data_IF_986527306489
#
_entry.id   IF_986527306489
#
_cell.length_a   1.000
_cell.length_b   1.000
_cell.length_c   1.000
_cell.angle_alpha   90.00
_cell.angle_beta   90.00
_cell.angle_gamma   90.00
#
_symmetry.space_group_name_H-M   'P 1'
#
loop_
_entity.id
_entity.type
_entity.pdbx_description
1 polymer ?
#
# COMPACT_ATOMS: atom_id res chain seq x y z
N UNK A 1 16.57 -9.37 7.26
CA UNK A 1 16.44 -9.96 5.71
C UNK A 1 17.53 -9.39 5.05
N UNK A 2 19.00 -9.32 4.87
CA UNK A 2 20.35 -9.49 3.79
C UNK A 2 20.48 -9.32 2.72
N UNK A 3 19.47 -8.60 1.69
CA UNK A 3 19.84 -8.66 0.04
C UNK A 3 21.01 -8.06 0.11
N UNK A 4 22.13 -8.98 -0.55
CA UNK A 4 23.25 -8.27 -0.59
C UNK A 4 23.70 -7.81 -1.86
N UNK A 5 22.85 -8.43 -3.34
CA UNK A 5 23.03 -7.61 -4.58
C UNK A 5 22.35 -6.96 -4.51
N UNK A 6 22.60 -5.79 -5.14
CA UNK A 6 21.96 -4.35 -5.50
C UNK A 6 20.73 -4.98 -6.38
N UNK A 7 21.02 -5.41 -7.57
CA UNK A 7 20.34 -6.04 -8.72
C UNK A 7 19.17 -6.64 -8.41
N UNK A 8 19.01 -7.65 -6.93
CA UNK A 8 18.46 -8.30 -6.35
C UNK A 8 16.93 -7.48 -5.51
N UNK A 9 18.34 -6.62 -4.82
CA UNK A 9 16.95 -5.39 -4.01
C UNK A 9 16.29 -4.97 -4.79
N UNK A 10 16.73 -4.09 -5.93
CA UNK A 10 16.01 -3.42 -7.03
C UNK A 10 14.89 -4.21 -7.63
N UNK A 11 15.17 -5.29 -7.84
CA UNK A 11 14.31 -6.36 -8.53
C UNK A 11 13.27 -6.50 -8.03
N UNK A 12 13.25 -6.80 -6.56
CA UNK A 12 12.40 -7.40 -5.30
C UNK A 12 11.52 -5.84 -4.99
N UNK A 13 11.93 -4.74 -5.00
CA UNK A 13 11.49 -4.05 -4.98
C UNK A 13 10.32 -3.55 -5.83
N UNK A 14 11.23 -3.66 -7.39
CA UNK A 14 9.98 -3.22 -8.19
C UNK A 14 8.61 -4.12 -8.53
N UNK A 15 8.75 -5.39 -8.34
CA UNK A 15 8.04 -7.18 -7.77
C UNK A 15 6.90 -6.61 -7.37
N UNK A 16 7.46 -6.03 -5.95
CA UNK A 16 6.30 -5.78 -5.04
C UNK A 16 5.67 -4.60 -5.39
N UNK A 17 6.27 -3.69 -5.68
CA UNK A 17 5.32 -2.02 -6.27
C UNK A 17 4.38 -2.99 -7.44
N UNK A 18 4.91 -3.27 -8.38
CA UNK A 18 4.06 -4.12 -9.53
C UNK A 18 2.80 -4.75 -8.85
N UNK A 19 3.07 -5.97 -8.16
CA UNK A 19 1.67 -6.59 -7.93
C UNK A 19 1.17 -5.81 -6.62
N UNK A 20 1.43 -5.23 -5.79
CA UNK A 20 1.04 -4.32 -4.77
C UNK A 20 -0.22 -3.37 -5.73
N UNK A 21 0.47 -2.37 -6.61
CA UNK A 21 -0.64 -1.75 -7.26
C UNK A 21 -0.91 -1.98 -8.90
N UNK A 22 -1.13 -3.06 -9.00
CA UNK A 22 -1.61 -3.31 -10.57
C UNK A 22 -3.28 -3.56 -10.25
N UNK A 23 -3.73 -2.95 -11.53
CA UNK A 23 -5.11 -2.72 -11.50
C UNK A 23 -6.10 -4.17 -11.79
N UNK A 24 -4.92 -5.07 -12.55
CA UNK A 24 -5.72 -6.32 -13.14
C UNK A 24 -5.51 -7.66 -12.17
N UNK A 25 -5.01 -7.17 -10.80
CA UNK A 25 -4.82 -8.12 -9.88
C UNK A 25 -6.01 -8.67 -9.87
N UNK A 26 -6.41 -10.14 -9.26
CA UNK A 26 -7.87 -10.34 -8.58
C UNK A 26 -7.93 -9.97 -6.87
N UNK A 27 -9.27 -9.90 -6.74
CA UNK A 27 -9.06 -9.44 -5.59
C UNK A 27 -8.90 -10.25 -4.61
N UNK A 28 -9.41 -12.02 -4.62
CA UNK A 28 -8.55 -13.15 -3.92
C UNK A 28 -6.98 -12.70 -4.09
N UNK A 29 -6.59 -12.57 -5.11
CA UNK A 29 -4.81 -12.76 -4.87
C UNK A 29 -4.46 -11.44 -4.47
N UNK A 30 -5.18 -10.46 -4.17
CA UNK A 30 -4.61 -9.48 -3.81
C UNK A 30 -4.71 -9.35 -2.07
N UNK A 31 -6.16 -10.15 -1.80
CA UNK A 31 -6.05 -9.89 -0.28
C UNK A 31 -5.05 -11.21 -0.02
N UNK A 32 -5.13 -12.33 -0.46
CA UNK A 32 -4.00 -13.47 0.28
C UNK A 32 -2.50 -12.63 0.00
N UNK A 33 -2.09 -11.76 -0.99
CA UNK A 33 -0.80 -11.71 -0.92
C UNK A 33 -0.63 -9.77 -0.90
N UNK A 34 -0.98 -9.14 -1.44
CA UNK A 34 -0.59 -7.93 -1.57
C UNK A 34 -1.12 -7.02 -0.55
N UNK A 35 -2.67 -7.16 -0.17
CA UNK A 35 -2.95 -6.86 0.96
C UNK A 35 -2.60 -7.17 2.35
N UNK A 36 -1.80 -8.63 2.63
CA UNK A 36 -1.33 -8.90 3.60
C UNK A 36 -0.35 -7.99 4.56
N UNK A 37 -0.69 -8.28 5.60
CA UNK A 37 0.38 -7.18 6.33
C UNK A 37 1.58 -7.23 6.25
N UNK A 38 2.16 -8.66 6.76
CA UNK A 38 3.55 -9.25 6.58
C UNK A 38 4.08 -8.49 5.58
N UNK A 39 3.27 -8.80 3.99
CA UNK A 39 3.89 -8.51 2.75
C UNK A 39 3.96 -7.14 2.83
N UNK A 40 3.09 -6.46 2.87
CA UNK A 40 3.58 -4.84 2.97
C UNK A 40 4.80 -4.24 4.07
N UNK A 41 4.71 -5.17 5.22
CA UNK A 41 6.16 -4.70 6.43
C UNK A 41 7.33 -5.32 5.37
N UNK A 42 7.22 -6.33 4.40
CA UNK A 42 8.67 -6.94 3.68
C UNK A 42 8.57 -5.91 2.77
N UNK A 43 7.31 -5.56 2.02
CA UNK A 43 7.68 -4.22 1.03
C UNK A 43 8.61 -2.42 1.48
N UNK A 44 7.79 -2.71 2.25
CA UNK A 44 8.38 -1.30 3.23
C UNK A 44 9.72 -1.44 3.46
N UNK A 45 10.43 -2.37 4.07
CA UNK A 45 11.88 -2.94 4.18
C UNK A 45 12.91 -2.98 3.31
N UNK A 46 11.81 -3.61 2.37
CA UNK A 46 12.44 -3.76 0.96
C UNK A 46 13.15 -2.39 0.30
N UNK A 47 12.08 -1.64 0.26
CA UNK A 47 12.12 0.04 -0.12
C UNK A 47 12.60 0.74 0.46
N UNK A 48 13.11 0.63 1.80
CA UNK A 48 13.70 1.56 2.85
C UNK A 48 15.42 1.04 2.39
N UNK A 49 15.69 0.14 2.11
CA UNK A 49 16.83 -0.92 2.10
C UNK A 49 17.43 -0.46 0.54
N UNK A 50 16.23 -0.39 -0.54
CA UNK A 50 16.67 0.18 -1.89
C UNK A 50 16.89 1.24 -1.84
N UNK A 51 16.50 2.68 -1.46
CA UNK A 51 16.45 3.75 -1.59
C UNK A 51 18.34 4.23 -0.72
N UNK A 52 17.93 3.81 0.70
CA UNK A 52 19.30 3.57 0.76
C UNK A 52 20.82 3.26 0.32
N UNK A 53 20.72 1.80 -0.28
CA UNK A 53 21.91 1.27 -1.27
C UNK A 53 21.69 1.68 -2.43
N UNK A 54 20.95 2.45 -3.04
CA UNK A 54 21.06 3.49 -4.29
C UNK A 54 21.89 4.61 -4.11
N UNK A 55 21.59 5.06 -2.91
CA UNK A 55 22.22 6.65 -2.41
C UNK A 55 24.15 6.11 -2.12
N UNK A 56 24.27 5.11 -1.54
CA UNK A 56 25.47 4.32 -0.69
C UNK A 56 26.14 4.62 -2.42
N UNK A 57 25.63 3.78 -3.12
CA UNK A 57 26.23 3.15 -4.47
C UNK A 57 26.38 4.75 -5.85
N UNK A 58 25.59 6.21 -5.35
CA UNK A 58 26.03 7.13 -6.06
C UNK A 58 24.92 7.08 -7.06
N UNK A 59 24.08 5.82 -6.93
CA UNK A 59 23.42 6.16 -8.14
C UNK A 59 21.82 7.18 -8.30
N UNK A 60 22.08 7.88 -7.24
CA UNK A 60 20.89 8.37 -6.19
C UNK A 60 21.44 9.65 -5.55
N UNK A 61 21.21 10.88 -5.45
CA UNK A 61 21.34 11.86 -4.79
C UNK A 61 21.17 11.86 -3.65
N UNK A 62 20.01 11.62 -3.34
CA UNK A 62 18.66 11.77 -1.74
C UNK A 62 17.60 10.67 -1.66
N UNK A 63 16.77 10.32 -1.10
CA UNK A 63 15.99 9.28 -0.73
C UNK A 63 14.88 10.29 -1.01
N UNK A 64 14.28 10.30 -2.94
CA UNK A 64 13.04 9.88 -2.96
C UNK A 64 11.39 10.23 -2.06
N UNK A 65 11.41 10.73 -1.03
CA UNK A 65 10.00 10.51 -0.42
C UNK A 65 8.89 10.40 -1.38
N UNK A 66 8.43 8.67 -1.75
CA UNK A 66 7.28 8.91 -2.66
C UNK A 66 5.75 8.85 -2.09
N UNK A 67 5.24 9.62 -2.39
CA UNK A 67 3.94 10.74 -1.17
C UNK A 67 3.08 10.13 -2.43
N UNK A 68 2.31 9.64 -1.33
CA UNK A 68 0.32 9.04 -1.49
C UNK A 68 -0.33 10.11 -2.05
N UNK A 69 -0.87 10.20 -3.24
CA UNK A 69 -1.70 10.96 -3.43
C UNK A 69 -3.22 10.45 -3.85
N UNK A 70 -4.12 11.73 -3.14
CA UNK A 70 -6.03 10.63 -3.29
C UNK A 70 -6.11 10.37 -4.32
N UNK A 71 -5.44 11.19 -5.72
CA UNK A 71 -5.89 11.29 -6.72
C UNK A 71 -5.46 11.21 -8.08
N UNK A 72 -3.66 10.25 -7.50
CA UNK A 72 -2.91 9.88 -8.30
C UNK A 72 -3.21 8.66 -8.81
N UNK A 73 -2.48 7.59 -9.64
CA UNK A 73 -2.88 6.59 -10.59
C UNK A 73 -3.06 5.56 -9.23
N UNK A 74 -1.90 5.32 -8.40
CA UNK A 74 -2.27 4.68 -6.80
C UNK A 74 -3.02 4.86 -6.50
N UNK A 75 -3.78 6.15 -5.96
CA UNK A 75 -5.10 6.68 -4.88
C UNK A 75 -6.18 6.07 -6.29
N UNK A 76 -6.34 5.56 -6.84
CA UNK A 76 -7.23 4.96 -7.95
C UNK A 76 -7.44 3.87 -7.68
N UNK A 77 -5.94 3.23 -7.82
CA UNK A 77 -6.07 1.53 -7.38
C UNK A 77 -6.22 1.03 -5.79
N UNK A 78 -5.92 2.15 -4.83
CA UNK A 78 -6.46 1.43 -3.50
C UNK A 78 -7.66 2.09 -3.23
N UNK A 79 -8.61 3.43 -4.21
CA UNK A 79 -9.87 3.14 -3.82
C UNK A 79 -10.85 2.13 -4.37
N UNK A 80 -10.27 2.00 -5.74
CA UNK A 80 -10.69 0.05 -6.10
C UNK A 80 -10.68 -1.09 -5.10
N UNK A 81 -10.00 -0.61 -4.39
CA UNK A 81 -9.41 -2.33 -3.67
C UNK A 81 -10.27 -1.90 -2.49
N UNK A 82 -10.13 -0.69 -2.11
CA UNK A 82 -11.41 -0.15 -0.72
C UNK A 82 -12.94 -0.83 -1.49
N UNK A 83 -13.35 -0.63 -2.67
CA UNK A 83 -14.51 -0.41 -3.43
C UNK A 83 -14.98 -2.48 -3.62
N UNK A 84 -13.69 -3.17 -3.93
CA UNK A 84 -14.09 -4.67 -3.53
C UNK A 84 -14.03 -5.19 -2.48
N UNK A 85 -14.03 -4.84 -1.47
CA UNK A 85 -14.99 -4.92 0.22
C UNK A 85 -15.95 -5.79 0.12
N UNK A 86 -15.91 -6.95 0.48
CA UNK A 86 -17.82 -6.85 0.82
C UNK A 86 -18.45 -6.67 2.37
N UNK A 87 -19.64 -6.74 2.47
CA UNK A 87 -19.88 -6.42 3.41
C UNK A 87 -19.62 -6.79 4.65
N UNK A 88 -19.39 -7.93 4.92
CA UNK A 88 -18.82 -8.80 5.98
C UNK A 88 -17.79 -8.15 6.19
N UNK A 89 -16.29 -7.97 5.66
CA UNK A 89 -15.09 -7.56 5.68
C UNK A 89 -15.31 -5.91 6.24
N UNK A 90 -16.18 -5.29 5.68
CA UNK A 90 -16.58 -3.64 6.05
C UNK A 90 -16.60 -3.90 7.75
N UNK A 91 -17.67 -4.87 8.06
CA UNK A 91 -18.49 -5.05 9.20
C UNK A 91 -16.89 -5.19 10.32
N UNK A 92 -16.06 -6.14 10.16
CA UNK A 92 -15.54 -6.75 10.92
C UNK A 92 -14.52 -5.34 11.19
N UNK A 93 -14.14 -4.23 9.58
CA UNK A 93 -12.87 -3.44 10.01
C UNK A 93 -13.28 -2.20 10.84
N UNK A 94 -14.93 -2.62 11.08
CA UNK A 94 -15.55 -1.21 12.33
C UNK A 94 -15.75 -1.88 13.81
N UNK A 95 -15.55 -3.25 13.51
CA UNK A 95 -16.19 -4.33 15.23
C UNK A 95 -14.28 -4.21 15.78
N UNK A 96 -13.38 -4.00 14.51
CA UNK A 96 -12.07 -4.02 15.22
C UNK A 96 -11.96 -2.64 15.63
N UNK A 97 -12.45 -1.54 14.95
CA UNK A 97 -11.88 -0.53 14.91
C UNK A 97 -10.26 -0.32 14.05
N UNK A 98 -10.30 -0.97 12.92
CA UNK A 98 -8.93 -1.24 12.53
C UNK A 98 -9.17 -0.70 10.76
N UNK A 99 -9.66 0.11 10.65
CA UNK A 99 -9.68 0.75 9.12
C UNK A 99 -8.52 1.39 8.80
N UNK A 100 -8.25 2.20 10.00
CA UNK A 100 -6.98 3.19 10.22
C UNK A 100 -5.43 2.18 9.56
N UNK A 101 -5.33 1.09 10.11
CA UNK A 101 -4.12 -0.10 10.07
C UNK A 101 -4.38 -0.75 8.85
N UNK A 102 -5.50 -0.97 8.17
CA UNK A 102 -6.10 -1.17 7.17
C UNK A 102 -5.76 -0.14 5.75
N UNK A 103 -5.84 0.85 5.86
CA UNK A 103 -5.60 2.02 4.80
C UNK A 103 -4.24 1.80 4.85
N UNK A 104 -3.70 1.83 6.07
CA UNK A 104 -1.65 2.40 6.17
C UNK A 104 -0.92 1.11 5.21
N UNK A 105 -1.57 -0.20 5.54
CA UNK A 105 -1.71 -1.40 4.65
C UNK A 105 -1.71 -1.59 3.17
N UNK A 106 -2.60 -0.49 2.89
CA UNK A 106 -2.70 -0.36 1.07
C UNK A 106 -1.96 0.63 0.72
N UNK A 107 -1.15 1.76 1.69
CA UNK A 107 -0.47 2.47 0.59
C UNK A 107 1.12 2.44 1.10
N UNK A 108 1.22 1.36 1.62
CA UNK A 108 2.61 1.05 2.30
C UNK A 108 2.87 0.88 0.34
N UNK A 109 4.55 1.24 -0.34
CA UNK A 109 5.67 1.90 0.88
C UNK A 109 5.23 3.41 1.16
N UNK A 110 4.08 4.13 0.49
CA UNK A 110 4.41 5.26 0.36
C UNK A 110 3.88 6.16 1.99
N UNK A 111 5.02 7.14 1.53
CA UNK A 111 4.60 8.27 2.58
C UNK A 111 3.18 8.85 2.50
N UNK A 112 2.65 9.50 3.45
CA UNK A 112 1.62 9.66 3.11
C UNK A 112 1.06 10.95 4.07
N UNK A 113 0.43 12.18 3.35
CA UNK A 113 -0.10 13.20 4.20
C UNK A 113 -0.95 13.02 5.29
N UNK A 114 -1.36 13.67 6.29
CA UNK A 114 -2.34 13.73 6.89
C UNK A 114 -3.89 14.15 6.04
N UNK A 115 -3.47 15.09 4.84
CA UNK A 115 -4.85 15.48 4.46
C UNK A 115 -5.16 14.37 3.51
N UNK A 116 -4.03 13.52 2.87
CA UNK A 116 -4.73 12.66 1.84
C UNK A 116 -4.28 11.04 2.54
N UNK A 117 -4.48 11.00 3.86
CA UNK A 117 -5.09 10.24 4.16
C UNK A 117 -6.32 10.28 4.56
N UNK A 118 -6.54 11.57 5.53
CA UNK A 118 -7.88 11.65 5.80
C UNK A 118 -8.88 11.92 4.32
N UNK A 119 -8.37 12.00 3.03
CA UNK A 119 -9.50 11.82 2.27
C UNK A 119 -9.67 10.02 2.19
N UNK A 120 -9.14 9.61 1.90
CA UNK A 120 -9.06 8.05 1.95
C UNK A 120 -10.18 7.53 2.73
N UNK A 121 -9.58 7.99 4.54
CA UNK A 121 -9.94 7.42 5.20
C UNK A 121 -11.76 7.83 5.08
N UNK A 122 -12.23 9.00 4.82
CA UNK A 122 -13.02 9.47 4.42
C UNK A 122 -14.58 8.85 3.49
N UNK A 123 -13.34 8.44 2.16
CA UNK A 123 -14.00 7.45 1.23
C UNK A 123 -14.28 6.45 1.75
N UNK A 124 -13.57 5.24 2.41
CA UNK A 124 -14.08 4.11 3.27
C UNK A 124 -15.13 4.60 4.03
N UNK A 125 -15.06 5.28 4.99
CA UNK A 125 -16.10 5.43 6.24
C UNK A 125 -17.63 5.86 5.02
N UNK A 126 -17.87 6.38 4.16
CA UNK A 126 -18.65 6.78 3.19
C UNK A 126 -18.91 5.24 2.53
N UNK A 127 -18.53 4.29 1.77
CA UNK A 127 -18.45 2.67 2.00
C UNK A 127 -19.48 2.13 2.72
N UNK A 128 -18.83 2.13 4.33
CA UNK A 128 -19.59 1.76 5.53
C UNK A 128 -20.78 2.30 5.19
N UNK A 129 -20.94 3.39 5.38
CA UNK A 129 -22.09 3.47 5.63
C UNK A 129 -23.04 3.40 4.57
N UNK A 130 -23.01 3.30 3.55
CA UNK A 130 -23.83 3.00 2.13
C UNK A 130 -24.01 1.41 2.39
N UNK A 131 -23.25 0.06 3.20
CA UNK A 131 -23.22 -1.00 3.73
C UNK A 131 -24.42 -1.15 4.64
N UNK A 132 -24.62 -0.18 4.91
CA UNK A 132 -25.73 -0.39 6.55
C UNK A 132 -26.83 0.18 6.36
N UNK A 133 -27.13 0.88 4.76
CA UNK A 133 -28.84 0.89 4.74
C UNK A 133 -28.88 0.21 3.21
#
# INVERSE_FOLDING_TARGET
MEIKDYAELNALNKLLGMIKFQENLSFYEFREFAGSSIIAEIFKRVHDEFWKESIKRGYIKEEQEIVFKFDSPVGKVIKKRVDELTKHELETLIAYNDIDSYLKILIVPYQTSKADFQLLKNYMEEKVKKART
#
